data_IF_907814853311
#
_entry.id   IF_907814853311
#
_cell.length_a   1.000
_cell.length_b   1.000
_cell.length_c   1.000
_cell.angle_alpha   90.00
_cell.angle_beta   90.00
_cell.angle_gamma   90.00
#
_symmetry.space_group_name_H-M   'P 1'
#
loop_
_entity.id
_entity.type
_entity.pdbx_description
1 polymer ?
#
# COMPACT_ATOMS: atom_id res chain seq x y z
N UNK A 1 -2.34 3.52 11.32
CA UNK A 1 -1.92 3.20 10.03
C UNK A 1 -0.14 2.55 10.17
N UNK A 2 -0.13 1.30 9.66
CA UNK A 2 1.40 0.74 9.69
C UNK A 2 2.74 1.76 9.54
N UNK A 3 3.70 2.42 9.99
CA UNK A 3 4.77 3.53 10.07
C UNK A 3 6.05 2.58 9.61
N UNK A 4 6.90 3.16 8.91
CA UNK A 4 7.90 3.21 8.85
C UNK A 4 8.86 4.35 8.86
N UNK A 5 9.84 4.41 9.78
CA UNK A 5 10.70 6.01 10.30
C UNK A 5 12.09 5.50 10.81
N UNK A 6 12.58 6.50 10.33
CA UNK A 6 14.28 6.24 10.56
C UNK A 6 14.56 7.66 11.05
N UNK A 7 15.66 8.06 12.08
CA UNK A 7 16.06 9.08 12.47
C UNK A 7 17.77 8.74 11.83
N UNK A 8 17.86 10.33 11.21
CA UNK A 8 19.39 10.84 10.48
C UNK A 8 19.96 11.65 11.42
N UNK A 9 20.57 11.39 12.19
CA UNK A 9 21.73 11.91 12.99
C UNK A 9 22.59 12.91 12.05
N UNK A 10 22.90 14.09 12.60
CA UNK A 10 24.12 15.25 11.85
C UNK A 10 23.28 15.56 10.25
N UNK A 11 21.73 15.78 10.33
CA UNK A 11 21.35 16.43 8.99
C UNK A 11 21.21 17.99 8.86
N UNK A 12 21.88 18.74 10.28
CA UNK A 12 21.66 19.57 10.48
C UNK A 12 23.34 20.50 9.88
N UNK A 13 24.17 19.62 10.33
CA UNK A 13 25.50 19.68 10.12
C UNK A 13 25.69 18.99 8.55
N UNK A 14 25.11 18.37 8.27
CA UNK A 14 24.87 18.10 6.43
C UNK A 14 25.06 19.03 5.43
N UNK A 15 23.55 19.86 6.50
CA UNK A 15 22.84 21.21 5.40
C UNK A 15 23.91 22.21 5.29
N UNK A 16 24.21 22.46 6.33
CA UNK A 16 25.13 23.34 6.59
C UNK A 16 26.52 23.49 5.84
N UNK A 17 27.48 22.08 5.51
CA UNK A 17 28.11 21.57 4.82
C UNK A 17 27.64 21.74 3.17
N UNK A 18 26.38 20.97 2.73
CA UNK A 18 26.18 21.31 1.00
C UNK A 18 26.22 22.47 0.72
N UNK A 19 26.11 23.81 1.18
CA UNK A 19 25.36 24.63 1.16
C UNK A 19 24.20 25.00 0.12
N UNK A 20 23.59 24.51 0.38
CA UNK A 20 22.26 24.38 -0.92
C UNK A 20 20.60 23.58 0.54
N UNK A 21 19.51 23.74 -0.02
CA UNK A 21 18.21 22.89 0.27
C UNK A 21 18.53 21.76 0.20
N UNK A 22 18.58 20.70 1.03
CA UNK A 22 18.52 19.19 0.65
C UNK A 22 16.96 18.83 1.25
N UNK A 23 16.13 19.60 1.62
CA UNK A 23 14.78 19.43 1.80
C UNK A 23 14.15 18.68 0.64
N UNK A 24 14.40 19.01 -1.01
CA UNK A 24 13.44 18.62 -1.88
C UNK A 24 13.73 17.32 -2.25
N UNK A 25 15.62 16.70 -1.67
CA UNK A 25 16.08 15.62 -1.85
C UNK A 25 15.64 14.94 -0.71
N UNK A 26 15.33 15.33 0.14
CA UNK A 26 14.35 14.36 1.89
C UNK A 26 12.94 14.20 1.19
N UNK A 27 12.31 15.09 0.76
CA UNK A 27 11.10 14.59 0.60
C UNK A 27 11.09 13.31 -0.55
N UNK A 28 12.08 13.65 -1.63
CA UNK A 28 12.06 12.54 -2.82
C UNK A 28 12.49 11.41 -2.55
N UNK A 29 13.28 10.86 -1.58
CA UNK A 29 13.81 9.89 -0.38
C UNK A 29 12.47 9.44 0.03
N UNK A 30 11.59 10.31 1.00
CA UNK A 30 10.28 9.77 1.56
C UNK A 30 9.86 8.98 0.23
N UNK A 31 9.27 9.42 -0.57
CA UNK A 31 8.62 9.15 -2.17
C UNK A 31 8.81 7.57 -2.30
N UNK A 32 10.58 7.89 -2.47
CA UNK A 32 11.04 6.53 -3.22
C UNK A 32 10.76 5.72 -1.88
N UNK A 33 10.84 5.72 -0.70
CA UNK A 33 10.70 4.46 0.08
C UNK A 33 9.65 4.45 0.26
N UNK A 34 8.12 5.17 0.28
CA UNK A 34 6.72 4.88 0.02
C UNK A 34 6.39 4.42 -1.70
N UNK A 35 7.08 4.30 -2.41
CA UNK A 35 7.30 3.71 -4.01
C UNK A 35 7.21 1.87 -3.55
N UNK A 36 8.51 1.82 -3.16
CA UNK A 36 8.86 0.46 -2.77
C UNK A 36 7.68 -0.32 -1.59
N UNK A 37 7.22 0.29 -0.58
CA UNK A 37 6.02 0.07 0.43
C UNK A 37 5.06 -0.18 -0.81
N UNK A 38 4.82 0.55 -1.29
CA UNK A 38 3.56 -0.03 -3.00
C UNK A 38 3.56 -0.86 -3.53
N UNK A 39 4.47 -1.20 -4.08
CA UNK A 39 5.38 -2.45 -4.90
C UNK A 39 4.69 -3.59 -4.59
N UNK A 40 4.83 -4.35 -3.14
CA UNK A 40 3.77 -5.45 -2.89
C UNK A 40 2.18 -5.41 -3.06
N UNK A 41 1.79 -3.88 -2.79
CA UNK A 41 0.46 -3.74 -2.77
C UNK A 41 -0.83 -3.71 -4.25
N UNK A 42 0.23 -3.44 -5.20
CA UNK A 42 -0.29 -3.51 -6.63
C UNK A 42 -0.16 -5.02 -7.27
N UNK A 43 0.88 -5.63 -6.67
CA UNK A 43 0.77 -7.12 -6.73
C UNK A 43 -0.57 -7.92 -6.48
N UNK A 44 -1.33 -8.42 -7.77
CA UNK A 44 -2.14 -9.39 -7.85
C UNK A 44 -2.07 -10.79 -7.05
N UNK A 45 -2.80 -11.25 -5.80
CA UNK A 45 -2.62 -12.65 -5.65
C UNK A 45 -3.12 -13.33 -6.49
N UNK A 46 -2.61 -15.08 -6.41
CA UNK A 46 -2.85 -15.84 -6.96
C UNK A 46 -4.64 -15.85 -7.26
N UNK A 47 -4.80 -17.13 -7.63
CA UNK A 47 -6.17 -17.68 -8.11
C UNK A 47 -7.28 -17.34 -6.78
N UNK A 48 -8.53 -16.72 -7.06
CA UNK A 48 -9.17 -17.12 -5.80
C UNK A 48 -9.52 -18.00 -5.05
N UNK A 49 -9.72 -17.99 -4.04
CA UNK A 49 -9.93 -19.24 -3.12
C UNK A 49 -10.88 -19.68 -3.02
N UNK A 50 -11.63 -21.31 -3.39
CA UNK A 50 -12.82 -20.94 -3.93
C UNK A 50 -13.13 -22.91 -2.43
N UNK A 51 -14.09 -22.86 -1.86
CA UNK A 51 -15.42 -22.17 -1.80
C UNK A 51 -15.10 -20.85 -1.22
N UNK A 52 -15.80 -19.76 -1.52
CA UNK A 52 -16.29 -18.24 -1.05
C UNK A 52 -16.42 -18.45 0.38
N UNK A 53 -15.38 -17.38 1.11
CA UNK A 53 -15.38 -17.62 2.59
C UNK A 53 -15.47 -16.23 3.17
N UNK A 54 -17.12 -16.19 3.46
CA UNK A 54 -17.70 -15.15 3.99
C UNK A 54 -17.20 -14.77 5.30
N UNK A 55 -17.27 -13.34 5.82
CA UNK A 55 -16.96 -13.05 6.97
C UNK A 55 -18.35 -13.38 8.15
N UNK A 56 -19.54 -13.47 7.80
CA UNK A 56 -20.64 -13.32 8.06
C UNK A 56 -21.84 -14.36 7.16
N UNK A 57 -22.60 -15.12 7.82
CA UNK A 57 -23.98 -15.29 7.26
C UNK A 57 -24.93 -13.92 6.47
N UNK A 58 -25.16 -13.34 7.06
CA UNK A 58 -25.73 -11.81 7.01
C UNK A 58 -24.93 -11.31 5.67
N UNK A 59 -23.64 -11.07 5.61
CA UNK A 59 -23.00 -11.01 4.48
C UNK A 59 -22.96 -11.61 3.15
N UNK A 60 -22.80 -12.72 3.38
CA UNK A 60 -23.21 -13.44 2.15
C UNK A 60 -24.78 -13.75 1.74
N UNK A 61 -25.84 -12.82 2.59
CA UNK A 61 -26.87 -12.99 2.17
C UNK A 61 -27.95 -11.13 1.56
N UNK A 62 -26.92 -10.42 1.58
CA UNK A 62 -26.72 -9.31 1.69
C UNK A 62 -26.20 -9.00 -0.07
N UNK A 63 -24.50 -9.87 0.00
CA UNK A 63 -24.55 -9.75 -1.29
C UNK A 63 -25.15 -10.46 -2.11
N UNK A 64 -25.75 -11.51 -1.93
CA UNK A 64 -26.95 -12.29 -3.19
C UNK A 64 -28.01 -11.69 -3.31
N UNK A 65 -28.79 -10.87 -2.60
CA UNK A 65 -29.48 -9.55 -2.58
C UNK A 65 -29.29 -8.11 -3.31
N UNK A 66 -27.99 -8.02 -3.29
CA UNK A 66 -27.46 -7.06 -4.22
C UNK A 66 -27.40 -7.24 -5.38
N UNK A 67 -26.31 -8.58 -5.81
CA UNK A 67 -26.79 -9.10 -7.13
C UNK A 67 -27.68 -9.05 -7.68
N UNK A 68 -28.94 -9.98 -7.16
CA UNK A 68 -29.95 -10.10 -7.96
C UNK A 68 -30.98 -8.87 -8.43
N UNK A 69 -30.36 -7.73 -7.10
CA UNK A 69 -31.52 -6.25 -7.31
C UNK A 69 -30.51 -5.54 -8.29
N UNK A 70 -29.16 -5.85 -9.03
CA UNK A 70 -28.35 -5.45 -10.22
C UNK A 70 -28.98 -6.25 -11.22
N UNK A 71 -29.57 -7.27 -11.22
CA UNK A 71 -30.04 -8.08 -12.57
C UNK A 71 -28.07 -9.05 -12.87
N UNK A 72 -27.42 -9.05 -12.21
CA UNK A 72 -26.39 -9.22 -12.29
C UNK A 72 -26.17 -11.02 -11.70
N UNK A 73 -25.05 -11.77 -12.77
CA UNK A 73 -25.12 -13.46 -12.17
C UNK A 73 -24.68 -13.70 -10.47
N UNK A 74 -24.55 -14.82 -9.84
CA UNK A 74 -24.00 -15.10 -8.42
C UNK A 74 -22.18 -15.13 -8.28
N UNK A 75 -21.53 -15.15 -9.51
CA UNK A 75 -20.34 -15.14 -9.34
C UNK A 75 -19.26 -13.67 -9.86
N UNK A 76 -19.27 -13.18 -9.38
CA UNK A 76 -18.38 -11.82 -9.27
C UNK A 76 -17.20 -11.87 -10.14
N UNK A 77 -16.90 -10.78 -11.32
CA UNK A 77 -16.10 -11.54 -11.92
C UNK A 77 -15.09 -9.71 -11.85
N UNK A 78 -14.29 -9.93 -11.64
CA UNK A 78 -12.87 -8.82 -11.01
C UNK A 78 -13.08 -8.06 -12.50
N UNK A 79 -12.85 -6.66 -12.69
CA UNK A 79 -12.35 -5.78 -13.35
C UNK A 79 -13.58 -6.03 -15.21
N UNK A 80 -15.08 -6.55 -14.48
CA UNK A 80 -16.39 -6.66 -15.69
C UNK A 80 -17.16 -6.27 -15.13
N UNK A 81 -17.65 -6.69 -13.60
CA UNK A 81 -18.66 -6.58 -12.71
C UNK A 81 -18.87 -4.92 -12.74
N UNK A 82 -19.87 -4.25 -12.99
CA UNK A 82 -19.86 -2.32 -13.14
C UNK A 82 -19.43 -2.06 -11.63
N UNK A 83 -19.53 -2.73 -10.88
CA UNK A 83 -19.28 -2.51 -9.08
C UNK A 83 -17.93 -2.97 -8.43
N UNK A 84 -17.27 -3.15 -9.81
CA UNK A 84 -15.61 -3.41 -9.68
C UNK A 84 -14.50 -1.69 -10.07
N UNK A 85 -14.47 -1.47 -8.82
CA UNK A 85 -13.01 -0.29 -9.01
C UNK A 85 -11.84 -1.02 -9.19
N UNK A 86 -10.92 -0.36 -9.75
CA UNK A 86 -9.42 -0.68 -10.40
C UNK A 86 -8.70 -0.80 -9.15
N UNK A 87 -8.80 -1.73 -7.66
CA UNK A 87 -7.95 -0.90 -6.70
C UNK A 87 -6.36 -1.10 -7.06
N UNK A 88 -5.81 -1.77 -7.91
CA UNK A 88 -4.51 -2.14 -8.37
C UNK A 88 -3.40 -0.66 -9.26
N UNK A 89 -4.64 -0.12 -9.65
CA UNK A 89 -4.31 1.39 -10.28
C UNK A 89 -4.18 2.36 -9.36
N UNK A 90 -5.53 2.32 -8.56
CA UNK A 90 -5.77 3.13 -7.04
C UNK A 90 -4.64 3.33 -6.11
N UNK A 91 -3.75 2.90 -5.96
CA UNK A 91 -2.56 3.18 -5.20
C UNK A 91 -1.44 4.26 -5.55
N UNK A 92 -1.28 4.98 -4.55
CA UNK A 92 -0.08 5.92 -5.16
C UNK A 92 0.06 6.41 -4.11
N UNK A 93 1.70 7.07 -3.89
CA UNK A 93 2.47 7.57 -2.84
C UNK A 93 2.24 9.16 -3.08
N UNK A 94 2.17 9.64 -1.66
CA UNK A 94 1.76 11.24 -1.82
C UNK A 94 3.38 11.74 -1.08
N UNK A 95 3.72 12.77 -1.23
CA UNK A 95 4.16 13.57 0.03
C UNK A 95 3.50 14.12 1.21
N UNK A 96 4.13 14.00 2.38
CA UNK A 96 3.35 14.45 3.55
C UNK A 96 3.96 15.08 3.98
N UNK A 97 3.91 16.68 4.49
CA UNK A 97 5.25 17.29 4.71
C UNK A 97 6.31 17.40 3.67
N UNK A 98 7.60 17.34 4.60
CA UNK A 98 9.05 17.79 3.98
C UNK A 98 9.76 16.59 4.14
N UNK A 99 9.32 15.65 4.64
CA UNK A 99 9.98 14.62 5.24
C UNK A 99 9.42 13.10 5.40
N UNK A 100 8.13 13.18 5.05
CA UNK A 100 7.65 12.09 4.78
C UNK A 100 6.38 11.90 3.75
N UNK A 101 6.38 10.38 3.44
CA UNK A 101 4.85 10.29 2.47
C UNK A 101 4.29 9.13 3.05
N UNK A 102 2.50 8.97 2.27
CA UNK A 102 1.80 8.15 2.83
C UNK A 102 1.40 7.58 1.44
N UNK A 103 1.67 6.19 2.02
CA UNK A 103 1.07 5.29 0.16
C UNK A 103 -0.25 5.19 0.64
N UNK A 104 -1.38 5.68 0.04
CA UNK A 104 -2.52 5.78 -0.15
C UNK A 104 -3.92 4.86 -1.27
N UNK A 105 -4.77 4.57 -1.11
CA UNK A 105 -5.47 3.59 -2.14
C UNK A 105 -6.51 4.52 -2.27
N UNK A 106 -7.05 4.62 -3.41
CA UNK A 106 -8.73 5.62 -4.02
C UNK A 106 -10.45 4.37 -4.13
N UNK A 107 -9.63 3.52 -4.25
CA UNK A 107 -10.44 2.55 -4.38
C UNK A 107 -11.48 2.30 -2.88
N UNK A 108 -12.83 2.37 -2.91
CA UNK A 108 -13.86 2.39 -1.81
C UNK A 108 -13.65 1.09 -0.91
N UNK A 109 -13.52 0.13 -1.32
CA UNK A 109 -13.39 -1.31 -0.53
C UNK A 109 -11.84 -1.08 -0.04
N UNK A 110 -10.82 -0.40 -0.64
CA UNK A 110 -9.25 -1.32 -0.43
C UNK A 110 -8.74 -1.88 0.83
N UNK A 111 -10.34 -0.96 2.25
CA UNK A 111 -9.60 -1.66 3.43
C UNK A 111 -9.59 -3.06 4.13
N UNK A 112 -11.30 -3.27 2.99
CA UNK A 112 -11.74 -4.63 3.30
C UNK A 112 -10.50 -5.66 2.67
N UNK A 113 -9.81 -5.41 1.47
CA UNK A 113 -8.63 -6.39 0.92
C UNK A 113 -7.40 -5.79 1.47
N UNK A 114 -7.16 -4.87 1.87
CA UNK A 114 -4.98 -4.97 2.11
C UNK A 114 -4.98 -4.10 3.57
N UNK A 115 -6.09 -3.63 4.14
CA UNK A 115 -5.38 -3.36 5.63
C UNK A 115 -5.37 -4.49 6.57
N UNK A 116 -4.68 -4.91 7.31
CA UNK A 116 -4.26 -5.73 8.14
C UNK A 116 -5.42 -5.75 9.47
N UNK A 117 -5.89 -4.67 9.80
CA UNK A 117 -6.97 -4.91 10.77
C UNK A 117 -8.26 -4.98 10.03
N UNK A 118 -9.28 -4.76 8.75
CA UNK A 118 -9.98 -5.15 8.32
C UNK A 118 -10.18 -5.92 7.23
N UNK A 119 -9.16 -6.93 6.60
CA UNK A 119 -8.73 -7.72 5.46
C UNK A 119 -10.23 -8.59 5.53
N UNK A 120 -11.31 -8.92 4.70
CA UNK A 120 -12.06 -10.10 4.92
C UNK A 120 -11.26 -11.28 4.57
N UNK A 121 -11.87 -12.20 5.30
CA UNK A 121 -11.19 -13.91 5.03
C UNK A 121 -11.07 -14.22 3.64
N UNK A 122 -11.73 -14.32 3.04
CA UNK A 122 -11.68 -14.19 1.12
C UNK A 122 -9.91 -14.00 0.99
N UNK A 123 -10.07 -12.50 1.18
CA UNK A 123 -9.06 -12.31 0.43
C UNK A 123 -7.58 -12.44 1.25
N UNK A 124 -7.49 -12.29 2.51
CA UNK A 124 -6.61 -13.26 3.37
C UNK A 124 -6.67 -14.72 2.50
N UNK A 125 -7.42 -15.82 2.58
CA UNK A 125 -7.05 -16.65 2.14
C UNK A 125 -6.99 -16.88 0.57
N UNK A 126 -7.34 -16.04 -0.41
CA UNK A 126 -6.40 -15.73 -1.45
C UNK A 126 -4.99 -15.17 -1.28
N UNK A 127 -4.56 -14.59 -0.07
CA UNK A 127 -3.19 -14.39 -0.45
C UNK A 127 -2.73 -13.13 -0.72
N UNK A 128 -3.99 -12.06 -0.52
CA UNK A 128 -3.78 -10.50 -0.68
C UNK A 128 -3.03 -10.04 0.51
N UNK A 129 -1.83 -8.93 0.12
CA UNK A 129 -1.21 -8.67 1.00
C UNK A 129 -1.53 -7.29 1.54
N UNK A 130 -1.65 -7.09 3.04
CA UNK A 130 -2.04 -6.08 3.55
C UNK A 130 -1.10 -4.90 3.66
N UNK A 131 -1.14 -3.99 4.29
CA UNK A 131 -0.49 -2.85 4.73
C UNK A 131 0.28 -2.95 5.40
N UNK A 132 0.66 -3.73 6.34
CA UNK A 132 1.42 -4.21 7.48
C UNK A 132 2.52 -5.06 6.67
N UNK A 133 1.63 -6.03 6.04
CA UNK A 133 3.15 -7.12 5.50
C UNK A 133 4.04 -6.11 4.75
N UNK A 134 3.01 -5.28 3.59
CA UNK A 134 3.88 -4.48 2.51
C UNK A 134 5.31 -3.53 3.72
N UNK A 135 4.59 -2.84 4.45
CA UNK A 135 5.90 -2.44 5.42
C UNK A 135 6.80 -3.47 5.85
N UNK A 136 6.06 -4.60 6.26
CA UNK A 136 7.18 -5.45 7.01
C UNK A 136 8.07 -6.05 5.71
N UNK A 137 7.83 -6.22 4.53
CA UNK A 137 8.82 -6.57 3.59
C UNK A 137 9.84 -5.47 2.95
N UNK A 138 9.47 -4.19 3.27
CA UNK A 138 10.10 -3.09 2.79
C UNK A 138 11.24 -3.14 4.28
N UNK A 139 10.88 -3.73 5.17
CA UNK A 139 12.22 -3.37 6.38
C UNK A 139 13.12 -4.60 6.09
N UNK A 140 12.09 -5.83 6.16
CA UNK A 140 12.94 -7.35 6.23
C UNK A 140 14.35 -7.13 4.82
N UNK A 141 13.42 -6.14 3.39
CA UNK A 141 14.62 -5.88 2.23
C UNK A 141 15.48 -4.83 2.55
N UNK A 142 15.40 -4.60 3.98
CA UNK A 142 16.42 -3.17 4.15
C UNK A 142 16.27 -1.95 3.26
N UNK A 143 14.78 -1.91 2.65
CA UNK A 143 14.39 -0.54 2.12
C UNK A 143 15.52 0.85 2.18
N UNK A 144 14.94 0.99 3.80
CA UNK A 144 15.51 2.39 4.28
C UNK A 144 16.99 2.70 4.58
N UNK A 145 17.57 1.66 4.67
CA UNK A 145 19.16 1.70 4.54
C UNK A 145 19.85 1.94 3.64
N UNK A 146 19.36 1.44 2.27
CA UNK A 146 19.83 1.29 1.02
C UNK A 146 19.31 2.85 0.91
N UNK A 147 17.79 3.46 0.68
CA UNK A 147 17.67 4.57 0.05
C UNK A 147 18.22 5.64 0.99
N UNK A 148 18.98 5.80 2.65
CA UNK A 148 19.26 6.39 3.39
C UNK A 148 20.94 6.77 2.79
N UNK A 149 21.84 5.65 2.58
CA UNK A 149 23.12 5.38 1.81
C UNK A 149 23.11 6.06 0.38
N UNK A 150 22.22 5.74 -0.45
CA UNK A 150 22.02 6.14 -1.85
C UNK A 150 21.52 7.99 -1.52
N UNK A 151 20.90 8.35 -0.64
CA UNK A 151 20.85 9.78 -0.99
C UNK A 151 22.23 10.49 -0.15
N UNK A 152 22.96 10.03 0.75
CA UNK A 152 24.13 10.65 1.58
C UNK A 152 25.07 10.77 0.56
N UNK A 153 25.27 8.97 -0.67
CA UNK A 153 26.31 9.18 -1.28
C UNK A 153 26.19 10.16 -2.66
N UNK A 154 24.85 10.73 -2.94
CA UNK A 154 24.17 11.11 -4.08
C UNK A 154 24.74 13.02 -3.45
N UNK A 155 24.54 13.24 -1.78
CA UNK A 155 24.81 14.10 -1.56
C UNK A 155 26.72 14.98 -1.14
N UNK A 156 27.12 13.66 -1.38
CA UNK A 156 28.33 13.69 -1.24
C UNK A 156 29.68 14.00 -2.50
N UNK A 157 28.60 13.65 -3.84
CA UNK A 157 29.43 13.83 -5.10
C UNK A 157 29.01 15.30 -5.67
#
# INVERSE_FOLDING_TARGET
MPELSVTIEGLDELQAKVSRNITPDLQRLAVAIGEEIRKPLVANPGPAHSPVIWASPRQRAAYFAIRRKAGLPARYTRDVDPQSERLRLSWFVMPEGDTSAVVVNSASYAKYVQSAAQQQPQHRATGWVTDKDAVQKAKDAGVMERAVRMFTEALLR
#
